data_IF_110354623152
#
_entry.id   IF_110354623152
#
_cell.length_a   1.000
_cell.length_b   1.000
_cell.length_c   1.000
_cell.angle_alpha   90.00
_cell.angle_beta   90.00
_cell.angle_gamma   90.00
#
_symmetry.space_group_name_H-M   'P 1'
#
loop_
_entity.id
_entity.type
_entity.pdbx_description
1 polymer ?
#
# COMPACT_ATOMS: atom_id res chain seq x y z
N UNK A 1 -48.76 10.19 -42.61
CA UNK A 1 -49.52 8.66 -42.49
C UNK A 1 -48.84 7.91 -41.86
N UNK A 2 -48.74 7.48 -40.50
CA UNK A 2 -48.73 6.27 -40.10
C UNK A 2 -49.08 6.35 -38.45
N UNK A 3 -49.76 5.66 -38.49
CA UNK A 3 -51.07 4.96 -37.38
C UNK A 3 -50.59 4.44 -35.82
N UNK A 4 -50.83 5.49 -35.26
CA UNK A 4 -50.97 5.36 -33.62
C UNK A 4 -52.24 3.97 -33.43
N UNK A 5 -51.26 2.77 -32.38
CA UNK A 5 -52.13 1.97 -31.69
C UNK A 5 -52.34 2.34 -30.49
N UNK A 6 -53.91 2.64 -30.15
CA UNK A 6 -54.34 2.17 -28.83
C UNK A 6 -54.69 0.91 -28.47
N UNK A 7 -53.86 0.14 -27.16
CA UNK A 7 -54.34 -1.07 -26.45
C UNK A 7 -53.52 -1.23 -25.46
N UNK A 8 -54.04 -1.57 -24.35
CA UNK A 8 -55.34 -1.87 -23.51
C UNK A 8 -55.00 -1.93 -22.31
N UNK A 9 -56.13 -1.44 -21.14
CA UNK A 9 -56.38 -1.01 -20.13
C UNK A 9 -56.47 -2.65 -19.55
N UNK A 10 -55.60 -2.91 -18.33
CA UNK A 10 -55.99 -4.05 -17.43
C UNK A 10 -55.50 -3.55 -16.53
N UNK A 11 -56.77 -3.67 -15.73
CA UNK A 11 -56.42 -3.52 -13.91
C UNK A 11 -56.49 -4.65 -13.65
N UNK A 12 -55.16 -4.64 -12.72
CA UNK A 12 -54.92 -5.80 -11.91
C UNK A 12 -55.04 -5.50 -10.41
N UNK A 13 -55.39 -5.70 -9.56
CA UNK A 13 -55.29 -6.38 -8.12
C UNK A 13 -54.16 -6.02 -7.05
N UNK A 14 -54.35 -4.82 -6.05
CA UNK A 14 -53.92 -5.04 -5.38
C UNK A 14 -53.46 -6.15 -4.43
N UNK A 15 -51.95 -6.38 -4.29
CA UNK A 15 -51.18 -7.55 -3.48
C UNK A 15 -49.98 -6.69 -3.07
N UNK A 16 -50.91 -6.30 -1.40
CA UNK A 16 -49.56 -6.11 -0.18
C UNK A 16 -49.22 -7.13 0.12
N UNK A 17 -47.60 -7.00 -0.99
CA UNK A 17 -46.31 -7.83 0.07
C UNK A 17 -45.56 -6.70 1.05
N UNK A 18 -45.81 -7.39 2.51
CA UNK A 18 -45.12 -6.64 3.29
C UNK A 18 -43.65 -7.32 2.79
N UNK A 19 -42.80 -6.10 2.47
CA UNK A 19 -41.52 -5.45 2.65
C UNK A 19 -41.05 -5.56 3.64
N UNK A 20 -40.77 -6.73 4.84
CA UNK A 20 -40.18 -6.59 5.98
C UNK A 20 -38.63 -5.69 5.77
N UNK A 21 -38.72 -4.32 6.47
CA UNK A 21 -37.56 -3.54 6.23
C UNK A 21 -36.22 -4.36 7.23
N UNK A 22 -35.73 -5.38 6.34
CA UNK A 22 -34.40 -5.85 6.90
C UNK A 22 -33.23 -4.30 6.99
N UNK A 23 -33.25 -3.12 7.72
CA UNK A 23 -32.10 -2.48 7.82
C UNK A 23 -31.52 -3.01 9.07
N UNK A 24 -30.73 -4.59 9.21
CA UNK A 24 -30.13 -4.76 9.76
C UNK A 24 -28.46 -4.26 10.02
N UNK A 25 -28.10 -3.39 9.80
CA UNK A 25 -27.10 -2.66 9.44
C UNK A 25 -26.16 -2.63 11.10
N UNK A 26 -25.45 -3.52 11.43
CA UNK A 26 -24.96 -4.33 12.65
C UNK A 26 -23.68 -3.50 12.57
N UNK A 27 -23.80 -2.04 12.22
CA UNK A 27 -21.80 -1.28 11.89
C UNK A 27 -21.93 -0.46 12.83
N UNK A 28 -22.72 -0.58 14.31
CA UNK A 28 -22.49 0.35 15.36
C UNK A 28 -22.17 -0.80 16.99
N UNK A 29 -21.04 -1.23 16.32
CA UNK A 29 -19.71 -1.17 17.63
C UNK A 29 -19.25 -0.01 17.97
N UNK A 30 -20.00 0.51 19.27
CA UNK A 30 -19.84 1.89 19.96
C UNK A 30 -18.65 1.54 20.89
N UNK A 31 -18.06 -0.04 21.01
CA UNK A 31 -17.37 -0.09 22.09
C UNK A 31 -16.03 -0.05 21.49
N UNK A 32 -14.85 0.23 21.95
CA UNK A 32 -13.87 0.34 21.70
C UNK A 32 -13.12 -1.09 21.62
N UNK A 33 -12.11 -1.34 20.29
CA UNK A 33 -11.76 -2.54 20.17
C UNK A 33 -11.40 -3.11 21.27
N UNK A 34 -11.27 -4.62 22.12
CA UNK A 34 -10.46 -5.25 22.95
C UNK A 34 -8.89 -5.10 22.71
N UNK A 35 -8.40 -5.10 21.66
CA UNK A 35 -6.79 -4.77 21.09
C UNK A 35 -6.89 -3.72 20.31
N UNK A 36 -5.62 -3.13 20.38
CA UNK A 36 -5.34 -1.80 19.34
C UNK A 36 -5.43 -2.53 17.46
N UNK A 37 -6.37 -2.12 16.96
CA UNK A 37 -6.30 -1.92 15.40
C UNK A 37 -6.82 -0.90 14.78
N UNK A 38 -6.76 -0.76 13.82
CA UNK A 38 -7.31 0.13 12.75
C UNK A 38 -8.35 -0.07 11.40
N UNK A 39 -9.41 -0.80 12.17
CA UNK A 39 -10.63 -1.22 11.53
C UNK A 39 -11.58 0.00 11.03
N UNK A 40 -11.29 0.90 11.45
CA UNK A 40 -12.02 2.06 11.45
C UNK A 40 -11.64 3.21 9.93
N UNK A 41 -10.18 2.97 10.28
CA UNK A 41 -9.17 3.69 8.84
C UNK A 41 -9.27 2.33 7.75
N UNK A 42 -9.20 1.06 7.94
CA UNK A 42 -9.64 0.46 7.14
C UNK A 42 -11.02 -0.49 6.26
N UNK A 43 -12.04 0.67 7.15
CA UNK A 43 -13.24 0.11 6.81
C UNK A 43 -13.23 0.46 5.07
N UNK A 44 -13.69 -1.19 4.88
CA UNK A 44 -13.84 -0.95 2.98
C UNK A 44 -12.89 -1.72 2.28
N UNK A 45 -11.64 -1.24 2.85
CA UNK A 45 -10.88 -1.24 1.79
C UNK A 45 -10.18 -3.42 2.00
N UNK A 46 -9.82 -3.91 0.80
CA UNK A 46 -9.16 -4.75 0.82
C UNK A 46 -7.89 -5.12 0.46
N UNK A 47 -6.96 -3.57 -0.35
CA UNK A 47 -5.74 -3.63 -0.20
C UNK A 47 -5.34 -2.41 0.43
N UNK A 48 -3.90 -2.79 1.06
CA UNK A 48 -2.95 -1.63 1.48
C UNK A 48 -2.30 -1.42 0.63
N UNK A 49 -2.21 -0.18 0.01
CA UNK A 49 -1.38 0.52 -1.19
C UNK A 49 -0.70 1.65 -0.64
N UNK A 50 0.43 1.15 -0.44
CA UNK A 50 2.05 2.19 0.60
C UNK A 50 3.26 2.19 -0.03
N UNK A 51 3.35 3.48 -0.25
CA UNK A 51 4.95 4.11 -0.98
C UNK A 51 5.41 5.02 0.15
N UNK A 52 6.72 3.82 0.25
CA UNK A 52 7.28 4.45 1.46
C UNK A 52 8.41 5.09 0.80
N UNK A 53 8.87 6.14 0.85
CA UNK A 53 9.92 7.15 0.79
C UNK A 53 10.66 7.46 1.80
N UNK A 54 12.05 6.21 1.65
CA UNK A 54 13.17 6.50 2.74
C UNK A 54 14.09 7.14 2.54
N UNK A 55 14.61 7.96 3.01
CA UNK A 55 15.73 8.85 3.44
C UNK A 55 16.33 9.41 4.42
N UNK A 56 16.86 8.21 5.34
CA UNK A 56 17.32 7.83 6.69
C UNK A 56 18.94 7.72 6.25
N UNK A 57 19.65 8.10 6.86
CA UNK A 57 21.27 8.15 6.93
C UNK A 57 21.83 7.09 7.74
N UNK A 58 21.40 6.45 8.42
CA UNK A 58 21.92 5.54 9.84
C UNK A 58 21.30 4.38 9.18
N UNK A 59 21.90 3.55 9.26
CA UNK A 59 21.87 1.31 8.95
C UNK A 59 21.02 1.25 10.52
N UNK A 60 21.11 1.45 11.91
CA UNK A 60 20.25 1.31 12.61
C UNK A 60 18.88 1.48 12.33
N UNK A 61 18.88 2.89 12.16
CA UNK A 61 17.70 3.39 11.61
C UNK A 61 17.04 2.57 10.94
N UNK A 62 17.31 2.55 9.53
CA UNK A 62 17.07 1.89 8.45
C UNK A 62 16.64 0.40 9.02
N UNK A 63 17.04 -0.50 9.21
CA UNK A 63 17.05 -1.74 9.97
C UNK A 63 15.83 -1.79 11.05
N UNK A 64 15.43 -0.76 11.85
CA UNK A 64 14.55 -0.49 12.73
C UNK A 64 13.36 -0.57 11.34
N UNK A 65 13.31 0.29 10.48
CA UNK A 65 12.04 0.72 9.73
C UNK A 65 11.52 -0.35 9.14
N UNK A 66 12.77 -1.48 8.32
CA UNK A 66 12.25 -2.82 7.64
C UNK A 66 11.56 -3.49 8.37
N UNK A 67 11.97 -3.63 10.38
CA UNK A 67 11.08 -4.57 11.03
C UNK A 67 9.50 -3.51 10.81
N UNK A 68 9.64 -2.46 11.50
CA UNK A 68 7.98 -2.15 10.88
C UNK A 68 7.33 -1.94 10.01
N UNK A 69 8.21 -2.20 8.87
CA UNK A 69 7.63 -2.67 7.24
C UNK A 69 7.26 -4.21 7.19
N UNK A 70 7.87 -4.69 8.03
CA UNK A 70 7.63 -6.19 7.91
C UNK A 70 6.24 -6.25 9.53
N UNK A 71 6.47 -5.91 10.04
CA UNK A 71 5.10 -5.81 10.97
C UNK A 71 4.05 -4.88 10.67
N UNK A 72 3.98 -3.86 9.46
CA UNK A 72 3.02 -3.28 9.01
C UNK A 72 2.36 -4.27 7.69
N UNK A 73 2.94 -4.53 6.94
CA UNK A 73 2.75 -6.12 6.13
C UNK A 73 1.60 -7.04 6.89
N UNK A 74 1.97 -8.11 8.07
CA UNK A 74 1.50 -8.24 8.83
C UNK A 74 0.19 -8.28 9.68
N UNK A 75 0.53 -7.21 10.16
CA UNK A 75 -0.51 -5.98 10.67
C UNK A 75 -1.81 -5.66 9.66
N UNK A 76 -1.63 -5.07 8.59
CA UNK A 76 -2.27 -5.40 6.95
C UNK A 76 -2.90 -6.70 6.62
N UNK A 77 -2.14 -7.51 6.92
CA UNK A 77 -2.67 -9.29 6.67
C UNK A 77 -3.69 -9.88 7.52
N UNK A 78 -3.40 -9.64 9.19
CA UNK A 78 -4.37 -10.06 9.84
C UNK A 78 -5.46 -9.11 10.04
N UNK A 79 -5.49 -7.97 9.59
CA UNK A 79 -7.21 -7.20 9.53
C UNK A 79 -7.94 -7.35 8.29
N UNK A 80 -7.60 -8.34 7.18
CA UNK A 80 -8.14 -9.06 6.14
C UNK A 80 -8.16 -8.14 4.83
N UNK A 81 -6.62 -7.58 4.82
CA UNK A 81 -6.18 -6.33 3.95
C UNK A 81 -4.69 -6.61 3.14
N UNK A 82 -4.52 -6.93 2.12
CA UNK A 82 -3.59 -7.61 1.38
C UNK A 82 -2.71 -6.31 1.10
N UNK A 83 -1.64 -6.00 1.55
CA UNK A 83 -0.54 -5.27 1.24
C UNK A 83 0.31 -5.47 -0.16
N UNK A 84 0.40 -3.98 -0.59
CA UNK A 84 0.88 -3.95 -1.96
C UNK A 84 2.02 -2.52 -1.53
N UNK A 85 3.47 -2.71 -1.26
CA UNK A 85 4.16 -1.63 -1.04
C UNK A 85 5.18 -1.34 -2.23
N UNK A 86 5.74 0.07 -2.53
CA UNK A 86 6.46 0.07 -3.05
C UNK A 86 7.71 0.83 -2.23
N UNK A 87 8.50 0.63 -1.95
CA UNK A 87 9.42 1.19 -0.54
C UNK A 87 11.02 1.52 -1.86
N UNK A 88 10.83 3.02 -1.55
CA UNK A 88 11.99 3.97 -2.19
C UNK A 88 12.79 4.60 -1.61
N UNK A 89 14.07 4.34 -1.77
CA UNK A 89 15.14 4.61 -1.20
C UNK A 89 15.45 5.88 -1.94
N UNK A 90 15.54 7.18 -1.54
CA UNK A 90 16.59 8.53 -1.73
C UNK A 90 16.89 9.36 -0.85
N UNK A 91 17.54 10.04 -1.22
CA UNK A 91 18.76 10.99 -0.51
C UNK A 91 20.23 9.79 -0.27
N UNK A 92 20.73 9.82 0.98
CA UNK A 92 21.85 9.60 1.48
C UNK A 92 21.27 7.70 1.83
N UNK A 93 20.40 7.39 2.25
CA UNK A 93 19.47 5.55 2.43
C UNK A 93 20.22 5.43 1.02
N UNK A 94 20.56 5.89 -0.18
CA UNK A 94 20.94 4.50 -1.01
C UNK A 94 22.24 4.28 -0.62
N UNK A 95 23.30 4.97 0.36
CA UNK A 95 24.88 4.65 0.27
C UNK A 95 24.55 3.53 1.68
N UNK A 96 23.30 2.87 1.85
CA UNK A 96 22.84 1.69 3.16
C UNK A 96 22.92 0.26 2.60
N UNK A 97 22.21 0.14 0.90
CA UNK A 97 21.63 -0.78 0.19
C UNK A 97 22.11 -0.97 -1.05
N UNK A 98 24.11 -0.41 -0.96
CA UNK A 98 24.93 -1.01 -2.06
C UNK A 98 25.71 -2.65 -1.24
N UNK A 99 26.51 -2.91 -1.91
CA UNK A 99 27.41 -3.60 -2.36
C UNK A 99 28.22 -3.41 -0.32
N UNK A 100 28.05 -2.51 0.58
CA UNK A 100 29.22 -2.13 1.49
C UNK A 100 27.42 -2.27 2.64
N UNK A 101 26.84 -2.56 2.16
CA UNK A 101 25.97 -2.53 3.30
C UNK A 101 25.92 -3.86 4.32
N UNK A 102 25.64 -3.64 5.71
CA UNK A 102 26.04 -4.30 6.99
C UNK A 102 25.07 -5.73 6.18
N UNK A 103 25.27 -6.73 7.30
CA UNK A 103 25.01 -8.19 7.20
C UNK A 103 23.12 -7.82 7.44
N UNK A 104 22.90 -7.75 8.60
CA UNK A 104 21.66 -6.62 8.76
C UNK A 104 20.71 -6.20 7.96
N UNK A 105 20.90 -4.70 7.56
CA UNK A 105 20.69 -4.49 6.04
C UNK A 105 20.51 -5.33 5.24
N UNK A 106 21.30 -6.14 4.79
CA UNK A 106 21.03 -7.56 4.03
C UNK A 106 20.05 -8.40 3.81
N UNK A 107 19.78 -8.80 4.95
CA UNK A 107 19.22 -9.94 5.48
C UNK A 107 17.29 -9.40 5.49
N UNK A 108 17.70 -8.02 5.93
CA UNK A 108 15.97 -7.40 6.01
C UNK A 108 15.66 -6.88 4.88
N UNK A 109 16.59 -6.29 3.49
CA UNK A 109 16.75 -5.91 2.24
C UNK A 109 15.35 -7.42 1.41
N UNK A 110 16.13 -8.91 2.29
CA UNK A 110 15.71 -9.48 1.27
C UNK A 110 14.62 -10.37 1.89
N UNK A 111 14.15 -10.33 3.13
CA UNK A 111 12.99 -10.83 3.59
C UNK A 111 11.75 -9.78 3.48
N UNK A 112 12.43 -8.47 3.28
CA UNK A 112 11.59 -7.16 2.91
C UNK A 112 10.75 -7.54 0.70
N UNK A 113 11.93 -8.13 0.40
CA UNK A 113 11.71 -8.59 -0.90
C UNK A 113 10.84 -9.98 -1.46
N UNK A 114 10.74 -10.73 -0.35
CA UNK A 114 10.21 -11.98 -0.11
C UNK A 114 8.96 -12.00 0.03
N UNK A 115 8.38 -10.96 0.69
CA UNK A 115 6.64 -10.72 0.73
C UNK A 115 6.16 -10.21 -0.28
N UNK A 116 5.07 -11.13 -0.76
CA UNK A 116 3.79 -11.16 -2.07
C UNK A 116 3.94 -9.23 -2.05
N UNK A 117 3.57 -8.63 -3.61
CA UNK A 117 3.43 -8.02 -4.18
C UNK A 117 4.33 -6.62 -3.40
N UNK A 118 5.37 -6.49 -3.27
CA UNK A 118 6.44 -5.76 -2.82
C UNK A 118 7.41 -5.75 -3.54
N UNK A 119 7.66 -3.91 -4.04
CA UNK A 119 8.78 -3.97 -4.72
C UNK A 119 9.85 -2.67 -4.18
N UNK A 120 10.98 -3.16 -4.18
CA UNK A 120 12.20 -2.25 -3.70
C UNK A 120 13.04 -0.86 -5.12
N UNK A 121 12.80 0.31 -4.76
CA UNK A 121 13.48 1.20 -5.62
C UNK A 121 14.59 1.91 -5.26
N UNK A 122 15.90 2.32 -6.23
CA UNK A 122 16.87 2.92 -5.77
C UNK A 122 16.61 3.89 -6.80
N UNK A 123 16.75 5.19 -6.42
CA UNK A 123 16.85 6.55 -7.06
C UNK A 123 18.58 6.70 -7.59
N UNK A 124 18.34 6.51 -9.31
CA UNK A 124 19.62 7.05 -9.56
C UNK A 124 19.82 8.36 -9.10
N UNK A 125 19.40 9.50 -9.09
CA UNK A 125 19.47 10.69 -9.15
C UNK A 125 20.10 11.11 -7.67
N UNK A 126 19.69 10.05 -6.48
CA UNK A 126 20.11 10.18 -5.59
C UNK A 126 21.61 9.30 -5.37
N UNK A 127 21.74 7.97 -6.07
CA UNK A 127 22.98 7.21 -6.37
C UNK A 127 24.17 7.95 -6.92
N UNK A 128 23.75 8.96 -7.96
CA UNK A 128 24.97 9.85 -8.53
C UNK A 128 24.89 11.33 -7.74
N UNK A 129 24.30 11.40 -6.17
CA UNK A 129 24.45 12.63 -5.38
C UNK A 129 25.90 11.98 -4.40
N UNK A 130 25.21 11.09 -3.79
CA UNK A 130 26.10 10.40 -3.15
C UNK A 130 27.14 9.75 -3.61
N UNK A 131 27.26 9.54 -4.81
CA UNK A 131 28.90 9.06 -5.39
C UNK A 131 28.81 7.48 -5.25
N UNK A 132 27.42 6.77 -5.19
CA UNK A 132 27.08 4.83 -5.51
C UNK A 132 27.20 4.66 -7.01
N UNK A 133 27.86 3.62 -7.07
CA UNK A 133 27.72 2.98 -8.18
C UNK A 133 26.42 2.25 -8.23
N UNK A 134 25.60 2.54 -9.46
CA UNK A 134 24.27 1.76 -9.61
C UNK A 134 24.41 -0.19 -9.69
N UNK A 135 25.38 -0.28 -10.24
CA UNK A 135 25.80 -1.60 -10.50
C UNK A 135 26.67 -2.39 -8.78
N UNK A 136 26.67 -1.70 -7.93
CA UNK A 136 26.70 -2.29 -6.46
C UNK A 136 25.33 -1.64 -5.54
N UNK A 137 24.14 -1.64 -6.43
CA UNK A 137 22.96 -1.31 -5.52
C UNK A 137 22.36 -2.88 -5.65
N UNK A 138 22.19 -3.77 -4.13
CA UNK A 138 21.30 -4.86 -3.81
C UNK A 138 20.58 -5.27 -4.96
N UNK A 139 20.82 -6.42 -5.25
CA UNK A 139 20.03 -7.69 -6.40
C UNK A 139 18.51 -7.10 -6.52
N UNK A 140 17.91 -7.14 -4.97
CA UNK A 140 16.78 -7.06 -4.70
C UNK A 140 15.96 -5.67 -4.95
N UNK A 141 17.01 -4.78 -4.95
CA UNK A 141 16.26 -3.49 -5.38
C UNK A 141 16.67 -2.72 -6.63
N UNK A 142 15.47 -2.40 -7.58
CA UNK A 142 15.62 -1.69 -9.04
C UNK A 142 16.40 -0.43 -8.77
N UNK A 143 17.05 -0.26 -9.55
CA UNK A 143 16.99 1.41 -9.94
C UNK A 143 16.50 2.05 -10.85
N UNK A 144 16.18 2.75 -10.24
CA UNK A 144 14.93 3.66 -11.43
C UNK A 144 15.79 5.42 -11.45
N UNK A 145 15.27 6.16 -12.70
CA UNK A 145 15.54 6.91 -12.52
C UNK A 145 15.40 8.25 -12.06
N UNK A 146 14.09 8.43 -11.17
CA UNK A 146 14.00 9.62 -10.05
C UNK A 146 12.66 9.09 -9.20
N UNK A 147 12.68 8.80 -7.98
CA UNK A 147 11.80 8.31 -7.09
C UNK A 147 10.52 9.06 -6.58
N UNK A 148 11.16 10.50 -7.26
CA UNK A 148 9.42 11.79 -7.24
C UNK A 148 8.84 11.43 -8.03
N UNK A 149 9.49 10.75 -9.51
CA UNK A 149 8.63 10.50 -10.62
C UNK A 149 8.03 9.21 -10.01
N UNK A 150 8.05 7.97 -9.64
CA UNK A 150 7.86 7.09 -8.98
C UNK A 150 6.51 7.48 -8.53
N UNK A 151 7.21 8.24 -6.98
CA UNK A 151 5.94 8.54 -5.73
C UNK A 151 4.90 9.52 -6.86
N UNK A 152 5.12 10.18 -7.45
CA UNK A 152 4.33 10.88 -7.93
C UNK A 152 2.80 9.98 -9.47
N UNK A 153 3.45 8.82 -9.46
CA UNK A 153 2.88 7.74 -10.37
C UNK A 153 2.26 6.85 -9.71
N UNK A 154 2.70 6.59 -8.63
CA UNK A 154 2.31 5.24 -7.58
C UNK A 154 1.02 5.98 -6.62
N UNK A 155 1.15 7.18 -6.58
CA UNK A 155 0.13 8.15 -5.71
C UNK A 155 -1.12 8.28 -6.91
N UNK A 156 -0.90 8.73 -8.78
CA UNK A 156 -1.70 8.50 -9.09
C UNK A 156 -2.89 7.32 -9.41
N UNK A 157 -1.89 6.04 -8.53
CA UNK A 157 -2.75 4.94 -8.46
C UNK A 157 -3.57 4.34 -7.07
N UNK A 158 -3.08 5.65 -6.44
CA UNK A 158 -3.84 5.05 -5.26
C UNK A 158 -2.77 4.46 -4.07
N UNK A 159 -1.39 4.57 -4.51
CA UNK A 159 -0.66 4.27 -3.01
C UNK A 159 -0.37 5.67 -2.39
N UNK A 160 -1.19 5.64 -1.12
CA UNK A 160 -0.56 6.32 0.23
C UNK A 160 0.81 6.64 0.22
N UNK A 161 1.55 7.72 0.48
CA UNK A 161 3.09 8.05 0.27
C UNK A 161 3.08 8.15 2.34
N UNK A 162 4.26 7.48 2.42
CA UNK A 162 4.62 7.25 3.94
C UNK A 162 6.25 7.74 3.80
N UNK A 163 6.24 8.79 4.13
CA UNK A 163 7.52 9.45 4.89
C UNK A 163 8.57 9.21 5.62
N UNK A 164 9.67 8.45 5.23
CA UNK A 164 10.60 8.03 6.68
C UNK A 164 12.23 8.39 6.14
N UNK A 165 12.45 9.87 7.22
CA UNK A 165 13.19 10.51 7.72
C UNK A 165 14.27 10.35 8.40
#
# INVERSE_FOLDING_TARGET
>A
MKKISKFTLFACLCGTVLLTAGCGSDSDSTLPPTEPNDQVALAGETTGKLFFDVNIANAESLELYFDVILETSKGLEDQGVEPMFVIAFRGPSVTLIDDTATAATKTLVKAVAALPNVRLEACSVATSLFGVDNATILPEVVVVGNTFISSMGYQSVGYAPVLIQ
#
